data_IF_903879296850
#
_entry.id   IF_903879296850
#
_cell.length_a   1.000
_cell.length_b   1.000
_cell.length_c   1.000
_cell.angle_alpha   90.00
_cell.angle_beta   90.00
_cell.angle_gamma   90.00
#
_symmetry.space_group_name_H-M   'P 1'
#
loop_
_entity.id
_entity.type
_entity.pdbx_description
1 polymer ?
#
# COMPACT_ATOMS: atom_id res chain seq x y z
N UNK A 1 38.08 -40.58 -6.20
CA UNK A 1 37.34 -39.77 -4.93
C UNK A 1 36.98 -38.18 -6.06
N UNK A 2 36.02 -38.04 -6.97
CA UNK A 2 35.67 -36.73 -7.95
C UNK A 2 34.46 -36.22 -6.68
N UNK A 3 34.30 -35.67 -5.89
CA UNK A 3 33.17 -34.96 -5.55
C UNK A 3 33.71 -33.51 -5.37
N UNK A 4 33.98 -32.84 -6.30
CA UNK A 4 34.33 -31.07 -6.57
C UNK A 4 33.04 -31.03 -5.79
N UNK A 5 32.89 -30.45 -4.76
CA UNK A 5 31.29 -29.40 -3.79
C UNK A 5 31.55 -27.69 -5.25
N UNK A 6 31.19 -28.26 -5.93
CA UNK A 6 30.74 -26.90 -6.83
C UNK A 6 29.59 -25.77 -5.40
N UNK A 7 30.69 -24.73 -4.73
CA UNK A 7 29.91 -23.58 -4.34
C UNK A 7 29.59 -23.01 -5.04
N UNK A 8 28.20 -23.22 -5.38
CA UNK A 8 27.13 -22.45 -6.40
C UNK A 8 27.03 -20.97 -5.46
N UNK A 9 27.82 -19.91 -5.60
CA UNK A 9 27.78 -18.57 -5.38
C UNK A 9 26.48 -18.71 -5.95
N UNK A 10 25.99 -18.25 -3.90
CA UNK A 10 24.02 -17.88 -4.25
C UNK A 10 24.54 -16.58 -4.45
N UNK A 11 24.07 -16.06 -5.43
CA UNK A 11 24.12 -14.55 -5.67
C UNK A 11 22.95 -13.82 -4.88
N UNK A 12 23.46 -13.10 -4.50
CA UNK A 12 22.21 -12.50 -3.34
C UNK A 12 21.10 -12.00 -4.42
N UNK A 13 20.06 -12.48 -4.41
CA UNK A 13 19.09 -12.40 -4.92
C UNK A 13 18.42 -10.82 -4.34
N UNK A 14 18.80 -9.31 -5.58
CA UNK A 14 18.11 -8.66 -5.03
C UNK A 14 17.05 -8.35 -4.50
N UNK A 15 16.58 -8.18 -3.76
CA UNK A 15 15.53 -7.83 -2.79
C UNK A 15 14.70 -6.34 -3.01
N UNK A 16 13.34 -6.93 -3.56
CA UNK A 16 12.82 -5.93 -3.97
C UNK A 16 12.12 -5.01 -2.40
N UNK A 17 12.26 -3.89 -2.66
CA UNK A 17 11.98 -2.99 -1.89
C UNK A 17 10.40 -2.38 -1.28
N UNK A 18 10.15 -2.03 -0.66
CA UNK A 18 8.35 -1.31 -0.49
C UNK A 18 8.45 -0.16 0.36
N UNK A 19 7.63 0.94 0.15
CA UNK A 19 7.06 1.92 1.05
C UNK A 19 5.44 1.35 1.59
N UNK A 20 4.90 1.39 2.85
CA UNK A 20 3.82 1.18 2.91
C UNK A 20 3.08 2.48 3.63
N UNK A 21 1.95 2.88 2.98
CA UNK A 21 1.36 4.05 3.29
C UNK A 21 -0.09 3.74 4.27
N UNK A 22 -0.65 4.63 4.79
CA UNK A 22 -1.54 4.33 5.78
C UNK A 22 -1.27 2.84 6.47
N UNK A 23 0.24 2.74 7.02
CA UNK A 23 0.62 1.26 7.37
C UNK A 23 -0.38 0.69 8.33
N UNK A 24 -0.98 1.40 9.13
CA UNK A 24 -1.75 0.53 10.61
C UNK A 24 -0.82 0.18 11.36
N UNK A 25 -1.28 -1.47 11.86
CA UNK A 25 -0.34 -1.82 12.30
C UNK A 25 0.23 -2.94 11.93
N UNK A 26 0.78 -2.50 10.51
CA UNK A 26 1.33 -3.18 9.20
C UNK A 26 0.81 -4.77 8.93
N UNK A 27 -0.37 -4.51 8.80
CA UNK A 27 -1.47 -5.87 8.05
C UNK A 27 -1.12 -6.27 6.90
N UNK A 28 -0.75 -5.09 5.71
CA UNK A 28 -0.60 -4.93 4.47
C UNK A 28 0.97 -5.29 4.50
N UNK A 29 1.69 -4.80 5.18
CA UNK A 29 3.33 -5.01 5.15
C UNK A 29 3.82 -6.52 5.25
N UNK A 30 2.70 -6.98 6.23
CA UNK A 30 3.10 -8.31 6.83
C UNK A 30 3.54 -9.72 5.16
N UNK A 31 2.11 -9.82 4.58
CA UNK A 31 2.22 -10.58 3.27
C UNK A 31 4.13 -10.09 2.71
N UNK A 32 4.54 -8.93 2.49
CA UNK A 32 5.36 -8.25 1.52
C UNK A 32 6.64 -8.77 2.79
N UNK A 33 7.12 -8.85 3.84
CA UNK A 33 8.24 -8.87 4.85
C UNK A 33 8.17 -10.66 4.73
N UNK A 34 6.92 -11.39 4.48
CA UNK A 34 7.40 -13.07 4.55
C UNK A 34 7.65 -13.36 3.35
N UNK A 35 7.55 -12.93 1.96
CA UNK A 35 7.88 -12.99 1.12
C UNK A 35 9.16 -12.19 0.82
N UNK A 36 9.88 -12.08 1.62
CA UNK A 36 11.48 -11.67 1.71
C UNK A 36 11.60 -9.90 1.08
N UNK A 37 10.72 -8.88 1.02
CA UNK A 37 10.43 -7.90 0.33
C UNK A 37 10.98 -7.02 1.78
N UNK A 38 12.03 -5.72 1.29
CA UNK A 38 12.21 -4.86 1.79
C UNK A 38 11.82 -3.57 2.53
N UNK A 39 11.26 -3.17 3.96
CA UNK A 39 10.65 -2.29 3.57
C UNK A 39 11.67 -1.20 4.05
N UNK A 40 11.45 0.31 3.23
CA UNK A 40 11.99 1.37 3.32
C UNK A 40 11.30 2.41 4.41
N UNK A 41 9.82 2.05 4.49
CA UNK A 41 9.08 3.35 5.44
C UNK A 41 8.23 3.10 5.44
N UNK A 42 7.87 3.45 6.74
CA UNK A 42 5.84 3.03 6.89
C UNK A 42 5.15 4.08 7.52
N UNK A 43 4.01 4.80 6.65
CA UNK A 43 3.83 6.05 6.96
C UNK A 43 2.22 6.01 7.87
N UNK A 44 2.15 6.33 9.27
CA UNK A 44 1.18 6.11 9.74
C UNK A 44 0.86 7.50 10.76
N UNK A 45 -0.10 8.11 10.72
CA UNK A 45 -0.73 8.87 11.96
C UNK A 45 -1.30 8.76 13.38
N UNK A 46 -1.61 6.83 13.45
CA UNK A 46 -2.13 7.08 14.92
C UNK A 46 -0.76 6.47 15.57
N UNK A 47 -0.55 7.39 16.52
CA UNK A 47 0.50 6.72 17.46
C UNK A 47 0.35 5.07 17.86
N UNK A 48 -0.56 4.68 18.15
CA UNK A 48 -1.25 3.34 18.69
C UNK A 48 -1.03 2.19 17.73
N UNK A 49 -1.30 2.59 16.63
CA UNK A 49 -0.79 1.42 15.41
C UNK A 49 0.60 2.04 15.04
N UNK A 50 1.58 2.83 15.26
CA UNK A 50 2.85 2.56 15.18
C UNK A 50 3.63 1.92 15.99
N UNK A 51 3.62 2.39 17.86
CA UNK A 51 3.65 1.77 18.57
C UNK A 51 3.43 0.17 18.60
N UNK A 52 2.60 -0.36 17.98
CA UNK A 52 1.84 -1.68 17.24
C UNK A 52 2.82 -2.24 16.22
N UNK A 53 2.97 -1.47 15.25
CA UNK A 53 3.96 -2.12 14.13
C UNK A 53 5.40 -2.15 14.56
N UNK A 54 5.74 -1.04 15.55
CA UNK A 54 7.11 -1.33 15.90
C UNK A 54 7.43 -2.37 16.72
N UNK A 55 6.59 -2.82 17.97
CA UNK A 55 6.17 -3.41 18.70
C UNK A 55 6.79 -5.02 17.53
N UNK A 56 5.73 -5.45 16.82
CA UNK A 56 5.76 -6.54 15.86
C UNK A 56 6.98 -6.72 15.07
N UNK A 57 7.42 -5.46 14.57
CA UNK A 57 8.80 -5.94 13.66
C UNK A 57 9.93 -6.04 14.74
N UNK A 58 9.84 -5.65 15.79
CA UNK A 58 11.11 -5.96 16.67
C UNK A 58 10.80 -7.55 17.32
N UNK A 59 9.96 -7.58 17.14
CA UNK A 59 9.13 -9.57 17.72
C UNK A 59 9.76 -10.69 16.49
N UNK A 60 9.45 -10.21 15.03
CA UNK A 60 9.57 -10.67 13.95
C UNK A 60 11.11 -10.42 13.19
N UNK A 61 12.04 -9.69 14.27
CA UNK A 61 13.39 -8.89 13.70
C UNK A 61 13.41 -8.75 12.49
N UNK A 62 12.80 -7.53 12.02
CA UNK A 62 12.98 -7.28 11.11
C UNK A 62 13.55 -6.46 11.30
N UNK A 63 14.65 -5.77 10.06
CA UNK A 63 15.54 -4.55 9.80
C UNK A 63 14.63 -3.36 9.98
N UNK A 64 15.56 -2.23 11.06
CA UNK A 64 15.50 -1.17 10.78
C UNK A 64 14.27 -0.50 11.07
N UNK A 65 14.10 -0.97 12.05
CA UNK A 65 12.81 -1.06 12.78
C UNK A 65 12.48 1.14 13.08
N UNK A 66 13.68 1.50 13.95
CA UNK A 66 13.26 2.62 14.49
C UNK A 66 13.50 3.70 13.54
N UNK A 67 13.84 3.45 12.48
CA UNK A 67 14.01 4.72 11.24
C UNK A 67 12.96 4.59 10.29
N UNK A 68 12.20 3.14 9.84
CA UNK A 68 11.57 2.83 9.07
C UNK A 68 9.64 3.14 9.47
N UNK A 69 10.02 3.94 10.75
CA UNK A 69 8.38 3.98 11.12
C UNK A 69 7.83 5.43 11.08
N UNK A 70 7.71 6.19 10.54
CA UNK A 70 7.11 7.30 10.28
C UNK A 70 5.92 7.51 11.22
N UNK A 71 5.73 7.98 12.32
CA UNK A 71 4.61 8.23 12.54
C UNK A 71 4.23 10.13 12.31
N UNK A 72 3.37 10.41 11.52
CA UNK A 72 2.76 11.61 10.41
C UNK A 72 1.96 11.51 9.58
N UNK A 73 1.44 12.90 9.75
CA UNK A 73 0.32 13.25 8.56
C UNK A 73 0.53 13.41 7.26
N UNK A 74 0.07 12.63 6.29
CA UNK A 74 0.59 12.40 4.89
C UNK A 74 0.41 13.18 4.28
N UNK A 75 -0.74 14.17 4.48
CA UNK A 75 -0.91 15.59 4.56
C UNK A 75 0.07 16.11 4.01
N UNK A 76 1.00 16.49 4.97
CA UNK A 76 1.90 17.32 5.35
C UNK A 76 2.71 17.94 3.79
N UNK A 77 3.01 19.14 3.55
CA UNK A 77 4.23 19.40 2.82
C UNK A 77 5.60 18.69 2.71
N UNK A 78 6.09 18.19 3.67
CA UNK A 78 6.92 18.00 3.87
C UNK A 78 7.58 16.20 4.32
N UNK A 79 6.21 16.25 4.24
CA UNK A 79 6.22 14.18 3.40
C UNK A 79 7.20 13.35 2.95
N UNK A 80 7.36 14.12 1.69
CA UNK A 80 8.29 13.81 0.55
C UNK A 80 9.67 13.80 1.61
N UNK A 81 10.02 15.25 1.90
CA UNK A 81 10.94 14.98 2.55
C UNK A 81 11.71 13.84 3.89
N UNK A 82 10.97 13.43 4.74
CA UNK A 82 10.87 12.68 5.39
C UNK A 82 10.70 11.10 5.06
N UNK A 83 10.06 10.91 3.88
CA UNK A 83 9.97 9.89 3.08
C UNK A 83 11.45 9.73 2.60
N UNK A 84 12.55 10.85 1.71
CA UNK A 84 13.93 10.77 1.84
C UNK A 84 14.58 10.31 2.75
N UNK A 85 14.57 10.39 3.54
CA UNK A 85 15.28 10.61 4.55
C UNK A 85 15.29 9.00 5.26
N UNK A 86 14.14 8.49 5.09
CA UNK A 86 14.14 7.20 5.16
C UNK A 86 14.65 6.10 4.34
N UNK A 87 14.26 6.49 3.07
CA UNK A 87 14.91 5.71 1.75
C UNK A 87 16.59 5.94 1.55
N UNK A 88 16.31 6.56 2.42
CA UNK A 88 18.16 7.09 1.97
C UNK A 88 19.13 7.30 0.26
N UNK A 89 18.37 7.07 -0.58
CA UNK A 89 18.50 6.91 -1.86
C UNK A 89 18.89 5.71 -2.86
N UNK A 90 17.91 4.97 -1.33
CA UNK A 90 17.57 3.69 -2.28
C UNK A 90 16.64 3.13 -3.79
N UNK A 91 16.63 2.62 -3.96
CA UNK A 91 15.07 2.69 -4.83
C UNK A 91 13.98 1.86 -4.45
N UNK A 92 12.56 2.71 -4.94
CA UNK A 92 11.82 2.09 -4.69
C UNK A 92 10.67 1.08 -5.63
N UNK A 93 10.81 -0.06 -5.35
CA UNK A 93 10.09 -1.21 -6.24
C UNK A 93 8.74 -0.81 -5.93
N UNK A 94 8.41 -0.76 -4.48
CA UNK A 94 6.70 -1.36 -4.96
C UNK A 94 6.54 -0.13 -3.72
N UNK A 95 5.18 0.57 -4.00
CA UNK A 95 4.27 1.06 -3.10
C UNK A 95 2.86 0.72 -3.04
N UNK A 96 2.38 0.20 -1.38
CA UNK A 96 1.32 -0.03 -0.53
C UNK A 96 0.79 0.33 -0.48
N UNK A 97 -0.48 0.44 -0.18
CA UNK A 97 -1.22 1.02 1.04
C UNK A 97 -2.56 1.11 0.79
N UNK A 98 -3.51 0.94 2.05
CA UNK A 98 -4.93 1.59 1.97
C UNK A 98 -5.22 2.53 2.81
N UNK A 99 -5.61 3.26 1.97
CA UNK A 99 -6.21 5.20 2.57
C UNK A 99 -7.29 4.82 2.71
N UNK A 100 -7.53 5.49 4.09
CA UNK A 100 -8.65 5.40 5.18
C UNK A 100 -10.04 5.43 4.33
N UNK A 101 -11.42 5.26 3.98
CA UNK A 101 -12.13 5.44 3.30
C UNK A 101 -13.71 5.83 4.49
N UNK A 102 -13.19 6.43 5.12
CA UNK A 102 -14.02 6.59 6.29
C UNK A 102 -15.81 7.23 5.92
N UNK A 103 -15.38 8.02 4.72
CA UNK A 103 -16.87 8.29 4.10
C UNK A 103 -18.05 7.32 3.53
N UNK A 104 -17.37 6.21 3.42
CA UNK A 104 -17.70 5.11 2.30
C UNK A 104 -17.58 3.81 3.08
N UNK A 105 -17.39 3.66 4.09
CA UNK A 105 -17.60 2.86 5.05
C UNK A 105 -19.31 2.93 5.32
N UNK A 106 -19.98 1.69 5.88
CA UNK A 106 -21.20 1.51 6.13
C UNK A 106 -21.07 1.89 8.12
N UNK A 107 -19.94 1.69 8.41
CA UNK A 107 -19.93 2.28 9.89
C UNK A 107 -19.42 3.77 9.73
N UNK A 108 -18.91 4.34 9.16
CA UNK A 108 -18.54 5.97 8.63
C UNK A 108 -19.97 6.41 8.20
N UNK A 109 -20.83 6.44 7.82
CA UNK A 109 -21.92 6.97 7.33
C UNK A 109 -23.58 6.76 8.23
N UNK A 110 -23.11 5.87 9.29
CA UNK A 110 -23.90 5.42 10.35
C UNK A 110 -23.61 7.05 11.73
N UNK A 111 -22.28 7.32 11.25
CA UNK A 111 -21.85 8.42 12.74
C UNK A 111 -21.81 9.29 12.19
N UNK A 112 -22.10 9.84 10.96
CA UNK A 112 -21.85 11.38 10.53
C UNK A 112 -22.80 11.51 9.27
N UNK A 113 -24.06 11.51 9.40
CA UNK A 113 -24.83 11.95 8.40
C UNK A 113 -24.78 13.29 7.69
N UNK A 114 -24.49 14.51 8.37
CA UNK A 114 -24.06 15.87 7.77
C UNK A 114 -22.71 16.19 7.41
N UNK A 115 -21.58 15.78 8.24
CA UNK A 115 -20.47 16.42 7.57
C UNK A 115 -19.66 15.74 6.78
N UNK A 116 -20.23 14.79 5.82
CA UNK A 116 -19.73 14.14 5.23
C UNK A 116 -19.26 14.71 3.54
N UNK A 117 -19.50 15.54 2.86
CA UNK A 117 -19.28 16.16 1.71
C UNK A 117 -17.67 16.71 2.11
N UNK A 118 -17.21 17.65 3.13
CA UNK A 118 -16.30 18.38 3.41
C UNK A 118 -15.22 17.64 4.27
N UNK A 119 -15.02 16.40 4.44
CA UNK A 119 -14.05 15.60 5.20
C UNK A 119 -12.45 15.66 4.12
N UNK A 120 -12.19 16.27 4.66
CA UNK A 120 -10.85 16.27 3.85
C UNK A 120 -9.83 14.44 3.54
N UNK A 121 -10.46 13.41 4.33
CA UNK A 121 -10.31 12.27 4.19
C UNK A 121 -11.05 12.03 2.97
N UNK A 122 -11.79 12.32 2.04
CA UNK A 122 -12.56 11.94 1.08
C UNK A 122 -11.26 11.91 -0.15
N UNK A 123 -10.11 12.46 0.49
CA UNK A 123 -9.47 12.81 -0.65
C UNK A 123 -8.17 12.71 -0.30
N UNK A 124 -7.50 11.54 0.94
CA UNK A 124 -6.53 11.26 1.16
C UNK A 124 -5.45 9.78 -0.07
N UNK A 125 -6.84 9.30 -0.93
CA UNK A 125 -5.85 8.73 -2.05
C UNK A 125 -5.08 9.67 -2.99
N UNK A 126 -5.82 11.05 -2.72
CA UNK A 126 -4.82 11.85 -3.69
C UNK A 126 -3.06 12.30 -2.67
N UNK A 127 -2.89 11.52 -1.65
CA UNK A 127 -1.50 11.84 -1.05
C UNK A 127 -0.91 10.50 -1.49
N UNK A 128 -1.84 9.66 -1.89
CA UNK A 128 -1.15 8.42 -1.97
C UNK A 128 -0.42 8.34 -3.25
N UNK A 129 -1.35 9.28 -4.35
CA UNK A 129 -0.94 9.48 -5.90
C UNK A 129 -0.23 10.09 -5.82
N UNK A 130 -0.18 10.98 -5.00
CA UNK A 130 1.05 12.22 -5.52
C UNK A 130 2.66 11.93 -4.76
N UNK A 131 2.91 10.74 -3.78
CA UNK A 131 3.94 9.89 -3.33
C UNK A 131 4.20 9.13 -4.19
N UNK A 132 3.00 8.43 -5.16
CA UNK A 132 3.30 7.26 -6.20
C UNK A 132 3.74 7.82 -7.45
N UNK A 133 3.01 9.14 -7.75
CA UNK A 133 4.14 10.09 -9.03
C UNK A 133 5.41 10.43 -8.37
N UNK A 134 5.71 10.74 -7.23
CA UNK A 134 7.03 11.26 -7.10
C UNK A 134 8.40 10.30 -7.08
N UNK A 135 7.78 8.78 -6.46
CA UNK A 135 8.95 7.94 -6.40
C UNK A 135 8.95 7.13 -7.96
N UNK A 136 7.87 6.85 -8.63
CA UNK A 136 7.27 6.38 -10.14
C UNK A 136 8.10 4.79 -9.85
N UNK A 137 7.17 3.84 -8.80
CA UNK A 137 7.20 2.65 -8.21
C UNK A 137 7.62 1.88 -9.71
N UNK A 138 8.28 0.18 -9.74
CA UNK A 138 7.58 -0.40 -10.79
C UNK A 138 6.33 -0.86 -10.68
N UNK A 139 5.94 -1.32 -9.17
CA UNK A 139 4.15 -1.73 -8.92
C UNK A 139 3.56 -0.89 -8.04
N UNK A 140 2.32 -0.71 -7.40
CA UNK A 140 1.78 -0.77 -7.06
C UNK A 140 0.79 -1.02 -6.22
N UNK A 141 0.37 -1.39 -4.78
CA UNK A 141 -0.99 -2.06 -4.42
C UNK A 141 -1.70 -0.83 -3.87
N UNK A 142 -2.76 -0.72 -4.12
CA UNK A 142 -4.04 0.11 -3.52
C UNK A 142 -4.99 -1.08 -2.74
N UNK A 143 -5.04 -0.67 -1.91
CA UNK A 143 -6.76 -1.48 -0.85
C UNK A 143 -7.53 -0.50 -0.71
N UNK A 144 -8.54 -1.05 -0.32
CA UNK A 144 -9.66 -0.33 -0.06
C UNK A 144 -11.10 -0.89 0.53
N UNK A 145 -11.82 -0.80 1.10
CA UNK A 145 -13.33 -1.58 0.95
C UNK A 145 -14.07 -1.56 -0.06
N UNK A 146 -15.13 -2.15 0.16
CA UNK A 146 -15.92 -2.40 -1.31
C UNK A 146 -17.00 -1.05 -1.41
N UNK A 147 -17.24 -0.95 -0.44
CA UNK A 147 -17.59 0.68 -0.16
C UNK A 147 -17.24 1.86 -1.03
N UNK A 148 -15.55 1.85 -1.67
CA UNK A 148 -15.61 2.69 -2.83
C UNK A 148 -16.19 2.59 -3.98
N UNK A 149 -16.74 1.02 -3.97
CA UNK A 149 -17.29 1.00 -5.53
C UNK A 149 -18.47 1.98 -5.67
N UNK A 150 -19.04 2.20 -5.03
CA UNK A 150 -20.26 2.65 -4.93
C UNK A 150 -20.53 4.27 -4.25
N UNK A 151 -19.49 4.55 -3.73
CA UNK A 151 -19.21 6.18 -3.03
C UNK A 151 -19.70 7.36 -3.93
N UNK A 152 -19.89 8.14 -3.11
CA UNK A 152 -19.97 9.41 -4.15
C UNK A 152 -19.29 10.51 -3.09
N UNK A 153 -18.98 11.41 -3.70
CA UNK A 153 -18.46 12.71 -2.94
C UNK A 153 -18.86 14.15 -4.02
N UNK A 154 -19.27 14.82 -3.81
CA UNK A 154 -19.79 16.02 -4.17
C UNK A 154 -20.54 15.45 -5.31
N UNK A 155 -21.83 14.54 -5.33
CA UNK A 155 -22.37 13.49 -5.95
C UNK A 155 -22.20 12.86 -7.47
N UNK A 156 -20.30 13.10 -7.11
CA UNK A 156 -19.47 11.93 -8.46
C UNK A 156 -19.07 11.25 -7.79
N UNK A 157 -19.11 9.52 -8.51
CA UNK A 157 -18.96 8.34 -7.90
C UNK A 157 -17.02 8.67 -7.76
N UNK A 158 -16.69 8.00 -6.82
CA UNK A 158 -15.22 8.18 -6.47
C UNK A 158 -14.16 7.23 -7.33
N UNK A 159 -14.88 6.46 -7.31
CA UNK A 159 -13.96 4.77 -7.64
C UNK A 159 -13.10 5.40 -8.89
N UNK A 160 -14.11 5.77 -10.33
CA UNK A 160 -13.50 5.89 -11.53
C UNK A 160 -12.59 7.61 -11.45
N UNK A 161 -12.27 8.53 -10.19
CA UNK A 161 -11.53 8.94 -10.43
C UNK A 161 -10.22 8.30 -9.82
N UNK A 162 -10.54 7.96 -8.41
CA UNK A 162 -9.12 6.92 -8.56
C UNK A 162 -8.38 5.98 -9.52
N UNK A 163 -9.51 5.41 -10.15
CA UNK A 163 -9.13 4.57 -10.90
C UNK A 163 -7.99 5.67 -12.55
N UNK A 164 -8.79 6.40 -12.30
CA UNK A 164 -7.48 7.32 -13.05
C UNK A 164 -6.90 8.43 -12.74
N UNK A 165 -6.75 8.39 -11.69
CA UNK A 165 -5.46 8.87 -10.98
C UNK A 165 -4.55 8.43 -11.05
N UNK A 166 -5.15 7.18 -10.88
CA UNK A 166 -3.82 5.74 -10.87
C UNK A 166 -3.77 5.03 -12.33
N UNK A 167 -4.20 5.08 -12.88
CA UNK A 167 -4.03 4.74 -14.35
C UNK A 167 -3.13 5.95 -15.16
N UNK A 168 -2.98 6.86 -14.82
CA UNK A 168 -1.84 8.32 -15.35
C UNK A 168 -0.98 7.43 -16.32
N UNK A 169 0.01 6.93 -15.33
CA UNK A 169 1.59 6.15 -15.97
C UNK A 169 1.43 4.59 -15.18
N UNK A 170 0.44 4.37 -14.81
CA UNK A 170 0.19 2.70 -14.72
C UNK A 170 -1.11 1.68 -15.47
N UNK A 171 -0.52 0.99 -15.84
CA UNK A 171 -1.75 0.10 -16.40
C UNK A 171 -2.34 -0.66 -15.19
N UNK A 172 -3.72 -0.58 -15.10
CA UNK A 172 -4.68 -1.02 -14.25
C UNK A 172 -5.91 -1.66 -14.56
N UNK A 173 -6.14 -2.86 -13.89
CA UNK A 173 -7.96 -3.73 -13.80
C UNK A 173 -8.78 -2.49 -13.53
N UNK A 174 -9.61 -2.34 -13.94
CA UNK A 174 -10.60 -1.60 -13.00
C UNK A 174 -11.86 -2.30 -13.53
N UNK A 175 -12.05 -3.31 -13.75
CA UNK A 175 -13.06 -4.13 -13.29
C UNK A 175 -13.22 -4.97 -12.15
N UNK A 176 -14.54 -4.58 -11.37
CA UNK A 176 -15.09 -4.65 -9.99
C UNK A 176 -14.92 -6.13 -9.74
N UNK A 177 -15.54 -7.18 -10.47
CA UNK A 177 -15.65 -8.60 -10.05
C UNK A 177 -14.22 -9.18 -10.23
N UNK A 178 -13.00 -8.43 -10.71
CA UNK A 178 -11.48 -8.71 -10.70
C UNK A 178 -11.03 -8.68 -9.34
N UNK A 179 -11.48 -7.10 -8.76
CA UNK A 179 -10.93 -6.21 -8.23
C UNK A 179 -10.92 -6.54 -6.80
N UNK A 180 -12.36 -7.55 -6.45
CA UNK A 180 -13.31 -7.32 -4.73
C UNK A 180 -12.54 -8.70 -4.62
N UNK A 181 -11.37 -9.27 -3.68
CA UNK A 181 -11.18 -10.02 -2.92
C UNK A 181 -11.77 -10.70 -1.67
N UNK A 182 -12.30 -11.71 -1.24
CA UNK A 182 -12.53 -12.12 -0.12
C UNK A 182 -11.26 -12.87 0.91
N UNK A 183 -10.95 -12.61 1.69
CA UNK A 183 -10.02 -13.32 2.43
C UNK A 183 -10.34 -15.07 2.80
N UNK A 184 -11.52 -15.77 2.68
CA UNK A 184 -11.69 -17.12 2.92
C UNK A 184 -11.59 -18.14 1.44
N UNK A 185 -11.61 -16.90 0.68
CA UNK A 185 -10.77 -17.41 -0.51
C UNK A 185 -9.33 -17.59 -0.12
N UNK A 186 -8.88 -16.95 0.04
CA UNK A 186 -7.38 -17.53 0.49
C UNK A 186 -6.82 -17.93 1.80
N UNK A 187 -7.67 -18.95 2.26
CA UNK A 187 -8.01 -19.64 3.47
C UNK A 187 -7.70 -18.99 4.75
N UNK A 188 -7.69 -17.56 5.07
CA UNK A 188 -8.29 -16.77 6.26
C UNK A 188 -9.24 -17.42 6.89
N UNK A 189 -9.47 -17.84 7.73
CA UNK A 189 -11.07 -17.74 8.83
C UNK A 189 -11.58 -16.49 9.15
N UNK A 190 -12.01 -15.41 8.10
CA UNK A 190 -12.83 -14.58 8.28
C UNK A 190 -13.38 -14.39 7.31
N UNK A 191 -14.35 -13.72 6.50
CA UNK A 191 -15.23 -13.10 5.66
C UNK A 191 -15.18 -11.81 5.69
N UNK A 192 -14.05 -11.34 4.84
CA UNK A 192 -13.61 -10.02 4.70
C UNK A 192 -13.22 -9.45 3.16
N UNK A 193 -14.18 -8.70 2.46
CA UNK A 193 -14.16 -8.27 1.22
C UNK A 193 -13.69 -6.83 1.07
N UNK A 194 -12.40 -6.92 0.32
CA UNK A 194 -11.82 -6.08 -0.40
C UNK A 194 -11.29 -5.40 -1.26
N UNK A 195 -11.78 -4.31 -1.86
CA UNK A 195 -11.13 -3.72 -3.32
C UNK A 195 -9.24 -4.30 -3.17
N UNK A 196 -8.51 -4.50 -4.38
CA UNK A 196 -6.89 -4.77 -4.41
C UNK A 196 -7.16 -3.83 -5.93
N UNK A 197 -6.39 -2.95 -5.88
CA UNK A 197 -5.99 -2.65 -7.42
C UNK A 197 -4.39 -2.88 -7.35
N UNK A 198 -4.03 -3.52 -8.23
CA UNK A 198 -2.47 -3.68 -8.67
C UNK A 198 -1.84 -2.93 -9.71
N UNK A 199 -1.07 -2.09 -9.92
CA UNK A 199 -0.83 -1.39 -11.25
C UNK A 199 0.65 -1.40 -11.18
N UNK A 200 0.59 -1.72 -12.85
CA UNK A 200 2.33 -1.93 -13.19
C UNK A 200 2.50 -1.05 -14.15
N UNK A 201 3.47 -0.39 -13.55
CA UNK A 201 4.18 1.13 -14.77
C UNK A 201 4.23 0.95 -16.06
N UNK A 202 3.57 1.74 -16.68
CA UNK A 202 3.63 1.48 -18.55
C UNK A 202 4.66 1.20 -19.59
N UNK A 203 6.39 1.58 -18.58
CA UNK A 203 7.37 1.00 -19.22
C UNK A 203 7.96 0.06 -19.34
N UNK A 204 7.02 -1.21 -18.45
CA UNK A 204 7.92 -2.30 -17.69
C UNK A 204 7.15 -3.08 -18.79
N UNK A 205 7.87 -4.14 -19.73
CA UNK A 205 7.43 -4.49 -20.70
C UNK A 205 6.54 -5.87 -20.31
N UNK A 206 5.28 -5.81 -20.81
CA UNK A 206 3.95 -6.52 -20.54
C UNK A 206 4.99 -8.13 -20.09
N UNK A 207 5.85 -8.95 -20.94
CA UNK A 207 6.11 -10.53 -20.04
C UNK A 207 6.37 -10.95 -18.85
N UNK A 208 6.68 -10.18 -18.03
CA UNK A 208 6.19 -10.17 -16.31
C UNK A 208 4.90 -10.42 -15.71
N UNK A 209 4.01 -10.52 -16.51
CA UNK A 209 2.46 -10.44 -15.90
C UNK A 209 1.81 -11.39 -16.36
N UNK A 210 1.35 -12.48 -16.94
CA UNK A 210 0.81 -13.61 -17.13
C UNK A 210 -0.04 -13.81 -15.74
N UNK A 211 -1.16 -12.87 -15.80
CA UNK A 211 -2.31 -13.28 -14.37
C UNK A 211 -3.38 -13.08 -14.96
#
# INVERSE_FOLDING_TARGET
>A
NWWIKRKRKRMSKKKYTFIDLFAGCGGLSEGFYRQGFKALAHVEIDHWACETLRARMQYYKYKDIDKGVIEYDITSEDIIERLEKAVNGQEVDIIIGGPPCQAYSTAGRVRDAKGMASDARNYLFESYVNILEYYKPKFFVFENVTGILSAQVDGSHIFPKVLSALGKEYDVIGDPEILVHNTAEYGVPQLRKRVIIIGVRKDIKKNVIDI
#
